data_IF_113780436952
#
_entry.id   IF_113780436952
#
_cell.length_a   1.000
_cell.length_b   1.000
_cell.length_c   1.000
_cell.angle_alpha   90.00
_cell.angle_beta   90.00
_cell.angle_gamma   90.00
#
_symmetry.space_group_name_H-M   'P 1'
#
loop_
_entity.id
_entity.type
_entity.pdbx_description
1 polymer ?
#
# COMPACT_ATOMS: atom_id res chain seq x y z
N UNK A 1 -6.89 99.28 36.41
CA UNK A 1 -6.21 98.21 37.27
C UNK A 1 -6.77 97.08 35.95
N UNK A 2 -5.92 96.49 35.39
CA UNK A 2 -5.82 95.31 34.20
C UNK A 2 -6.95 94.37 33.70
N UNK A 3 -6.97 94.51 32.92
CA UNK A 3 -6.75 93.47 31.71
C UNK A 3 -7.96 91.79 32.10
N UNK A 4 -8.52 91.14 31.58
CA UNK A 4 -8.40 90.72 30.36
C UNK A 4 -9.50 89.93 28.99
N UNK A 5 -9.28 90.21 27.62
CA UNK A 5 -10.48 89.38 26.96
C UNK A 5 -10.52 87.95 27.39
N UNK A 6 -11.91 87.85 26.33
CA UNK A 6 -11.57 86.46 25.60
C UNK A 6 -12.59 86.08 24.84
N UNK A 7 -12.91 85.70 23.60
CA UNK A 7 -14.18 85.96 22.77
C UNK A 7 -13.91 84.11 22.52
N UNK A 8 -14.87 83.47 22.07
CA UNK A 8 -15.44 82.58 21.10
C UNK A 8 -16.86 81.84 21.18
N UNK A 9 -17.83 82.43 20.20
CA UNK A 9 -18.58 81.35 18.72
C UNK A 9 -19.35 80.38 19.29
N UNK A 10 -20.17 80.63 18.49
CA UNK A 10 -21.63 79.68 18.43
C UNK A 10 -21.32 78.86 17.47
N UNK A 11 -21.30 77.15 17.76
CA UNK A 11 -21.26 76.21 17.15
C UNK A 11 -22.76 75.26 16.63
N UNK A 12 -22.53 75.02 15.67
CA UNK A 12 -23.71 74.61 14.51
C UNK A 12 -24.12 73.10 15.46
N UNK A 13 -25.27 72.34 15.27
CA UNK A 13 -25.88 70.90 16.11
C UNK A 13 -25.93 70.81 14.55
N UNK A 14 -25.27 70.22 13.48
CA UNK A 14 -25.20 69.08 12.75
C UNK A 14 -25.72 67.75 13.11
N UNK A 15 -27.55 66.99 12.87
CA UNK A 15 -27.37 66.15 13.24
C UNK A 15 -27.07 64.95 12.24
N UNK A 16 -25.96 64.32 12.33
CA UNK A 16 -25.15 62.90 11.40
C UNK A 16 -26.55 61.89 12.16
N UNK A 17 -27.25 61.28 10.49
CA UNK A 17 -28.43 59.87 10.37
C UNK A 17 -27.51 58.96 10.33
N UNK A 18 -27.14 58.35 11.45
CA UNK A 18 -26.54 56.53 11.40
C UNK A 18 -27.36 55.52 10.62
N UNK A 19 -27.01 55.94 9.08
CA UNK A 19 -27.45 54.44 8.62
C UNK A 19 -27.03 53.40 9.27
N UNK A 20 -27.12 52.63 9.50
CA UNK A 20 -27.02 51.22 9.79
C UNK A 20 -27.08 50.28 8.85
N UNK A 21 -25.71 50.41 7.92
CA UNK A 21 -25.64 49.48 6.80
C UNK A 21 -25.15 48.07 7.46
N UNK A 22 -26.91 46.85 7.67
CA UNK A 22 -26.32 45.88 8.58
C UNK A 22 -25.25 45.03 6.82
N UNK A 23 -24.40 44.53 7.36
CA UNK A 23 -23.29 43.75 6.61
C UNK A 23 -24.02 42.29 6.66
N UNK A 24 -24.79 42.02 5.09
CA UNK A 24 -25.31 40.91 4.81
C UNK A 24 -24.08 40.25 4.57
N UNK A 25 -23.73 39.07 5.98
CA UNK A 25 -22.74 38.00 5.63
C UNK A 25 -23.42 37.16 4.71
N UNK A 26 -22.60 37.40 3.58
CA UNK A 26 -23.36 35.95 2.23
C UNK A 26 -22.60 34.72 2.85
N UNK A 27 -22.88 34.08 3.18
CA UNK A 27 -22.79 32.31 3.66
C UNK A 27 -22.23 32.06 2.48
N UNK A 28 -20.62 31.82 1.91
CA UNK A 28 -20.67 30.99 0.61
C UNK A 28 -21.06 29.81 1.32
N UNK A 29 -21.50 28.83 0.06
CA UNK A 29 -21.86 27.44 0.58
C UNK A 29 -20.43 26.90 0.18
N UNK A 30 -20.32 26.44 1.39
CA UNK A 30 -18.94 25.35 1.34
C UNK A 30 -18.58 24.32 0.82
N UNK A 31 -17.15 24.01 0.42
CA UNK A 31 -17.25 22.81 -0.38
C UNK A 31 -16.08 22.27 0.63
N UNK A 32 -15.65 20.66 0.97
CA UNK A 32 -14.36 20.31 1.51
C UNK A 32 -13.58 19.44 0.25
N UNK A 33 -12.45 19.49 0.49
CA UNK A 33 -11.44 19.10 -0.71
C UNK A 33 -9.92 18.81 -0.24
N UNK A 34 -9.89 17.04 -0.05
CA UNK A 34 -8.81 16.47 0.35
C UNK A 34 -7.88 16.43 -0.72
N UNK A 35 -6.62 16.50 -1.49
CA UNK A 35 -5.73 16.39 -2.28
C UNK A 35 -4.83 15.29 -1.50
N UNK A 36 -4.52 14.43 -3.19
CA UNK A 36 -3.47 13.19 -2.76
C UNK A 36 -2.89 13.40 -3.91
N UNK A 37 -1.22 13.54 -3.59
CA UNK A 37 -0.36 12.97 -4.80
C UNK A 37 -0.49 11.99 -4.83
N UNK A 38 -0.60 11.02 -5.70
CA UNK A 38 -0.31 9.99 -6.35
C UNK A 38 0.30 9.43 -7.90
N UNK A 39 0.72 10.53 -8.07
CA UNK A 39 1.69 10.55 -9.88
C UNK A 39 2.92 9.92 -9.54
N UNK A 40 3.48 8.61 -10.05
CA UNK A 40 5.04 8.10 -9.64
C UNK A 40 6.11 9.47 -10.92
N UNK A 41 5.76 10.20 -11.41
CA UNK A 41 6.53 10.50 -12.56
C UNK A 41 8.23 10.58 -12.61
N UNK A 42 8.66 10.60 -11.28
CA UNK A 42 9.92 10.64 -11.15
C UNK A 42 10.59 9.80 -10.06
N UNK A 43 11.84 9.38 -10.14
CA UNK A 43 12.31 8.39 -9.74
C UNK A 43 12.68 9.02 -8.10
N UNK A 44 13.03 9.76 -7.76
CA UNK A 44 13.36 10.14 -6.25
C UNK A 44 12.02 11.29 -5.59
N UNK A 45 11.14 10.81 -4.41
CA UNK A 45 10.46 11.76 -3.68
C UNK A 45 10.09 13.23 -4.28
N UNK A 46 12.22 13.77 -3.68
CA UNK A 46 12.35 15.34 -4.23
C UNK A 46 11.62 15.32 -5.78
N UNK A 47 12.32 14.96 -6.71
CA UNK A 47 11.75 15.09 -7.91
C UNK A 47 10.40 14.93 -8.36
N UNK A 48 9.70 14.23 -7.72
CA UNK A 48 8.10 14.10 -7.74
C UNK A 48 7.19 15.67 -6.79
N UNK A 49 8.15 16.37 -6.64
CA UNK A 49 7.91 17.94 -6.14
C UNK A 49 6.99 18.26 -6.94
N UNK A 50 5.28 19.37 -6.72
CA UNK A 50 5.01 20.35 -7.23
C UNK A 50 4.51 21.22 -6.29
N UNK A 51 4.45 22.39 -7.46
CA UNK A 51 3.32 23.45 -6.65
C UNK A 51 1.95 23.05 -7.42
N UNK A 52 1.12 23.26 -6.21
CA UNK A 52 -0.19 23.04 -7.00
C UNK A 52 -0.78 24.59 -6.60
N UNK A 53 -1.34 25.03 -7.81
CA UNK A 53 -2.27 26.47 -8.02
C UNK A 53 -3.94 26.35 -8.31
N UNK A 54 -4.45 27.10 -7.93
CA UNK A 54 -5.66 27.39 -7.58
C UNK A 54 -6.38 28.77 -8.45
N UNK A 55 -6.64 28.81 -9.26
CA UNK A 55 -7.04 30.58 -9.83
C UNK A 55 -5.66 31.06 -10.18
N UNK A 56 -4.58 30.74 -10.40
CA UNK A 56 -3.25 31.34 -10.73
C UNK A 56 -2.70 31.31 -8.87
N UNK A 57 -3.05 31.00 -7.87
CA UNK A 57 -2.28 31.02 -6.60
C UNK A 57 -2.12 30.14 -6.15
N UNK A 58 -0.83 29.99 -5.98
CA UNK A 58 -0.12 28.75 -5.16
C UNK A 58 -0.93 28.65 -3.95
N UNK A 59 -1.29 27.18 -4.09
CA UNK A 59 -2.17 26.53 -2.77
C UNK A 59 -1.48 25.76 -1.96
N UNK A 60 -0.23 24.98 -2.61
CA UNK A 60 0.37 23.81 -1.96
C UNK A 60 1.82 23.97 -2.72
N UNK A 61 3.17 23.99 -2.06
CA UNK A 61 4.06 24.08 -2.61
C UNK A 61 4.64 22.66 -2.14
N UNK A 62 6.14 22.24 -2.82
CA UNK A 62 7.07 21.11 -2.33
C UNK A 62 6.14 19.88 -1.58
N UNK A 63 5.01 19.89 -2.79
CA UNK A 63 3.88 18.95 -2.04
C UNK A 63 4.51 17.26 -3.22
N UNK A 64 4.55 16.05 -2.43
CA UNK A 64 5.66 15.16 -3.34
C UNK A 64 4.66 13.91 -3.09
N UNK A 65 4.95 13.20 -3.90
CA UNK A 65 4.21 11.53 -3.78
C UNK A 65 4.18 11.08 -3.18
N UNK A 66 3.05 10.62 -2.34
CA UNK A 66 2.13 10.30 -1.08
C UNK A 66 2.08 11.16 -0.29
N UNK A 67 1.95 12.34 -0.58
CA UNK A 67 1.67 13.54 0.49
C UNK A 67 0.02 13.82 0.11
N UNK A 68 -0.39 13.75 0.95
CA UNK A 68 -2.07 14.50 1.43
C UNK A 68 -2.36 15.21 2.07
N UNK A 69 -3.47 16.53 1.92
CA UNK A 69 -3.74 17.47 2.90
C UNK A 69 -4.77 16.67 3.47
N UNK A 70 -5.03 17.38 4.88
CA UNK A 70 -6.48 17.23 5.56
C UNK A 70 -7.63 17.84 4.70
N UNK A 71 -8.42 17.80 4.39
CA UNK A 71 -10.06 18.31 4.11
C UNK A 71 -9.64 19.91 4.78
N UNK A 72 -9.57 20.66 3.32
CA UNK A 72 -9.47 22.19 2.83
C UNK A 72 -10.85 22.56 2.95
N UNK A 73 -11.53 23.48 3.81
CA UNK A 73 -12.81 24.43 3.51
C UNK A 73 -12.49 25.66 2.50
N UNK A 74 -13.30 25.34 1.31
CA UNK A 74 -13.13 26.32 0.53
C UNK A 74 -14.65 27.16 0.20
N UNK A 75 -14.87 28.01 -0.42
CA UNK A 75 -15.88 28.49 -1.12
C UNK A 75 -16.30 27.63 -2.13
N UNK A 76 -17.59 26.89 -2.76
CA UNK A 76 -18.00 26.59 -3.67
C UNK A 76 -17.74 27.39 -4.99
N UNK A 77 -17.71 26.86 -6.32
CA UNK A 77 -17.26 27.41 -7.26
C UNK A 77 -16.29 27.01 -8.80
N UNK A 78 -16.74 27.91 -9.47
CA UNK A 78 -15.24 27.23 -10.38
C UNK A 78 -13.93 27.60 -10.10
N UNK A 79 -12.94 26.73 -10.40
CA UNK A 79 -11.46 27.12 -9.99
C UNK A 79 -10.87 26.29 -11.69
N UNK A 80 -9.51 27.28 -11.60
CA UNK A 80 -9.12 26.34 -12.62
C UNK A 80 -7.82 25.92 -11.71
N UNK A 81 -7.52 25.13 -12.02
CA UNK A 81 -6.43 24.23 -11.41
C UNK A 81 -5.05 24.08 -12.09
N UNK A 82 -4.02 24.12 -11.83
CA UNK A 82 -2.97 23.79 -12.51
C UNK A 82 -1.64 23.10 -11.36
N UNK A 83 -1.17 22.02 -11.85
CA UNK A 83 -0.16 21.31 -11.54
C UNK A 83 0.93 21.56 -11.82
N UNK A 84 2.47 21.78 -11.40
CA UNK A 84 3.17 22.84 -11.79
C UNK A 84 4.67 21.62 -10.96
N UNK A 85 5.40 21.04 -11.68
CA UNK A 85 6.60 20.37 -11.31
C UNK A 85 7.36 21.51 -10.63
N UNK A 86 8.06 21.18 -9.70
CA UNK A 86 9.40 22.17 -9.07
C UNK A 86 10.81 21.85 -10.02
N UNK A 87 10.61 22.95 -10.45
CA UNK A 87 12.02 23.35 -11.27
C UNK A 87 11.25 23.72 -12.75
N UNK A 88 9.73 23.64 -13.31
CA UNK A 88 9.31 24.00 -14.29
C UNK A 88 8.40 25.10 -14.30
N UNK A 89 8.40 25.56 -15.14
CA UNK A 89 7.18 26.91 -15.11
C UNK A 89 5.91 26.53 -16.62
N UNK A 90 6.59 25.48 -17.07
CA UNK A 90 4.89 25.07 -17.79
C UNK A 90 4.05 23.47 -16.73
N UNK A 91 2.95 23.91 -16.44
CA UNK A 91 2.19 23.05 -16.39
C UNK A 91 1.89 21.41 -16.41
N UNK A 92 2.13 20.61 -15.68
CA UNK A 92 2.51 19.35 -15.98
C UNK A 92 0.31 18.79 -16.49
N UNK A 93 -0.56 19.25 -15.36
CA UNK A 93 -1.97 18.91 -15.11
C UNK A 93 -2.56 20.37 -15.80
N UNK A 94 -3.64 20.55 -16.37
CA UNK A 94 -4.32 21.47 -16.03
C UNK A 94 -5.63 21.16 -16.21
N UNK A 95 -6.58 21.64 -15.05
CA UNK A 95 -7.79 21.45 -14.99
C UNK A 95 -9.35 22.74 -14.94
N UNK A 96 -10.23 22.73 -15.41
CA UNK A 96 -11.11 23.79 -15.01
C UNK A 96 -11.91 22.52 -14.53
N UNK A 97 -12.63 22.75 -13.00
CA UNK A 97 -13.18 22.10 -11.80
C UNK A 97 -14.58 23.05 -11.60
N UNK A 98 -15.77 22.55 -11.56
CA UNK A 98 -16.50 23.45 -10.41
C UNK A 98 -16.87 22.17 -9.76
N UNK A 99 -16.66 22.94 -8.16
CA UNK A 99 -16.90 22.54 -7.03
C UNK A 99 -18.27 22.76 -6.48
N UNK A 100 -19.30 21.76 -6.54
CA UNK A 100 -20.59 21.81 -5.87
C UNK A 100 -20.57 22.39 -4.06
N UNK A 101 -21.28 22.79 -3.61
CA UNK A 101 -21.68 23.19 -2.15
C UNK A 101 -22.08 21.72 -1.33
N UNK A 102 -21.41 21.94 -0.39
CA UNK A 102 -22.01 20.05 0.64
C UNK A 102 -21.60 18.76 0.14
N UNK A 103 -20.28 19.29 -0.79
CA UNK A 103 -19.90 18.02 -1.21
C UNK A 103 -18.42 17.87 -0.45
N UNK A 104 -18.04 16.26 -0.18
CA UNK A 104 -16.67 16.09 0.18
C UNK A 104 -16.06 15.58 -1.60
N UNK A 105 -15.05 16.27 -1.19
CA UNK A 105 -14.17 15.33 -2.59
C UNK A 105 -12.60 15.36 -2.23
N UNK A 106 -12.29 13.66 -2.63
CA UNK A 106 -10.58 13.27 -2.70
C UNK A 106 -10.55 13.67 -4.14
N UNK A 107 -9.79 14.58 -4.21
CA UNK A 107 -8.90 14.72 -5.46
C UNK A 107 -7.28 14.24 -5.93
N UNK A 108 -7.00 13.38 -6.65
CA UNK A 108 -5.94 12.67 -6.58
C UNK A 108 -5.45 13.34 -8.27
N UNK A 109 -4.36 13.40 -8.25
CA UNK A 109 -2.95 13.96 -9.22
C UNK A 109 -2.78 12.04 -9.24
N UNK A 110 -2.79 11.78 -10.71
CA UNK A 110 -2.63 10.11 -11.20
C UNK A 110 -1.94 10.48 -12.10
N UNK A 111 -1.17 9.00 -12.48
CA UNK A 111 -0.53 9.20 -13.88
C UNK A 111 1.09 8.83 -13.59
N UNK A 112 1.60 8.26 -15.15
CA UNK A 112 2.95 8.72 -14.54
C UNK A 112 4.04 9.36 -15.85
N UNK A 113 2.74 9.79 -16.44
CA UNK A 113 2.81 10.88 -17.97
C UNK A 113 3.87 9.68 -19.02
N UNK A 114 4.08 8.50 -18.68
CA UNK A 114 4.58 7.57 -19.82
C UNK A 114 3.60 6.22 -20.08
N UNK A 115 3.08 5.57 -19.27
CA UNK A 115 2.30 4.43 -19.35
C UNK A 115 0.77 5.20 -19.50
N UNK A 116 0.48 6.05 -18.73
CA UNK A 116 -0.71 6.72 -18.21
C UNK A 116 -0.33 8.40 -17.95
N UNK A 117 -1.36 9.20 -18.83
CA UNK A 117 -1.53 10.40 -18.88
C UNK A 117 -1.15 11.15 -17.48
N UNK A 118 -0.79 12.17 -17.37
CA UNK A 118 -0.87 12.67 -15.94
C UNK A 118 -2.30 13.62 -15.68
N UNK A 119 -2.84 13.40 -14.77
CA UNK A 119 -4.42 13.93 -14.53
C UNK A 119 -4.81 13.84 -13.37
N UNK A 120 -6.23 15.12 -13.10
CA UNK A 120 -6.45 15.04 -12.29
C UNK A 120 -7.82 14.40 -11.73
N UNK A 121 -8.22 13.41 -10.89
CA UNK A 121 -9.24 12.32 -10.93
C UNK A 121 -9.96 12.55 -9.24
N UNK A 122 -11.30 13.55 -9.53
CA UNK A 122 -11.59 13.69 -8.36
C UNK A 122 -13.05 12.23 -7.84
N UNK A 123 -12.72 12.32 -6.37
CA UNK A 123 -13.71 11.21 -6.01
C UNK A 123 -14.42 12.04 -5.45
N UNK A 124 -15.97 11.39 -4.94
CA UNK A 124 -17.07 12.13 -4.13
C UNK A 124 -17.09 11.32 -2.73
N UNK A 125 -16.86 12.17 -1.58
CA UNK A 125 -16.84 11.20 -0.20
C UNK A 125 -18.24 11.46 0.69
N UNK A 126 -18.93 10.50 -0.02
CA UNK A 126 -20.26 10.40 0.01
C UNK A 126 -20.74 9.14 0.47
N UNK A 127 -20.64 9.21 2.04
CA UNK A 127 -20.87 7.66 2.70
C UNK A 127 -21.87 8.03 3.88
N UNK A 128 -22.57 7.47 4.54
CA UNK A 128 -23.35 7.70 5.72
C UNK A 128 -22.18 6.87 6.77
N UNK A 129 -22.68 7.27 7.84
CA UNK A 129 -21.97 6.77 9.52
C UNK A 129 -22.21 4.75 9.11
N UNK A 130 -21.24 4.51 9.03
CA UNK A 130 -21.13 2.90 9.11
C UNK A 130 -21.90 2.34 10.36
N UNK A 131 -22.86 1.12 10.61
CA UNK A 131 -23.11 0.42 11.49
C UNK A 131 -22.51 0.16 13.01
N UNK A 132 -23.16 0.17 13.72
CA UNK A 132 -22.21 0.19 14.94
C UNK A 132 -21.19 -1.18 14.83
N UNK A 133 -19.94 -1.18 15.04
CA UNK A 133 -18.90 -2.25 14.75
C UNK A 133 -18.38 -2.27 13.76
N UNK A 134 -18.85 -1.70 12.93
CA UNK A 134 -18.39 -2.04 11.52
C UNK A 134 -17.68 -0.43 10.34
N UNK A 135 -17.06 -0.41 9.90
CA UNK A 135 -16.34 0.75 9.31
C UNK A 135 -16.72 0.75 7.40
N UNK A 136 -16.38 2.51 7.09
CA UNK A 136 -16.56 1.87 5.55
C UNK A 136 -15.33 2.17 4.76
N UNK A 137 -15.11 1.22 3.81
CA UNK A 137 -14.06 1.00 2.90
C UNK A 137 -13.91 1.44 1.72
N UNK A 138 -13.18 2.19 1.06
CA UNK A 138 -13.27 2.25 -0.50
C UNK A 138 -11.65 1.76 -0.60
N UNK A 139 -12.15 1.46 -1.97
CA UNK A 139 -10.27 0.96 -2.81
C UNK A 139 -10.39 1.47 -3.82
N UNK A 140 -9.01 2.60 -4.25
CA UNK A 140 -8.83 2.70 -5.35
C UNK A 140 -7.82 2.50 -5.90
N UNK A 141 -7.64 1.82 -7.79
CA UNK A 141 -6.40 1.54 -8.04
C UNK A 141 -6.11 2.95 -8.72
N UNK A 142 -5.02 3.66 -8.85
CA UNK A 142 -3.80 4.98 -9.04
C UNK A 142 -2.37 4.23 -9.63
N UNK A 143 -2.34 3.06 -9.54
CA UNK A 143 -1.12 2.98 -9.81
C UNK A 143 -1.04 2.65 -11.24
N UNK A 144 0.04 3.32 -12.05
CA UNK A 144 -0.21 3.33 -13.84
C UNK A 144 1.21 2.74 -14.42
N UNK A 145 1.59 1.62 -13.66
CA UNK A 145 2.36 0.46 -14.06
C UNK A 145 2.43 -0.18 -15.28
N UNK A 146 1.34 0.33 -16.01
CA UNK A 146 1.16 -0.29 -17.79
C UNK A 146 0.27 0.14 -18.50
N UNK A 147 0.86 0.49 -19.32
CA UNK A 147 -0.32 1.28 -20.69
C UNK A 147 -1.50 0.94 -20.93
N UNK A 148 -2.05 -0.01 -21.13
CA UNK A 148 -3.77 -0.62 -21.48
C UNK A 148 -4.35 -1.12 -19.79
N UNK A 149 -5.29 -0.94 -20.12
CA UNK A 149 -5.85 -1.15 -18.72
C UNK A 149 -5.70 -2.62 -17.82
N UNK A 150 -6.02 -3.66 -19.69
CA UNK A 150 -5.82 -4.93 -19.26
C UNK A 150 -4.64 -5.06 -18.81
N UNK A 151 -3.56 -4.52 -18.99
CA UNK A 151 -2.25 -5.11 -18.15
C UNK A 151 -2.28 -4.18 -16.91
N UNK A 152 -3.12 -3.76 -16.27
CA UNK A 152 -3.16 -2.85 -15.14
C UNK A 152 -3.90 -3.77 -14.45
N UNK A 153 -4.76 -4.48 -14.60
CA UNK A 153 -5.91 -5.50 -14.02
C UNK A 153 -4.95 -6.34 -12.85
N UNK A 154 -6.16 -5.60 -11.71
CA UNK A 154 -5.38 -6.38 -10.26
C UNK A 154 -6.64 -6.98 -9.72
N UNK A 155 -6.07 -7.63 -8.74
CA UNK A 155 -7.62 -8.51 -7.86
C UNK A 155 -7.34 -7.91 -6.32
N UNK A 156 -8.23 -7.49 -5.47
CA UNK A 156 -8.15 -7.54 -4.29
C UNK A 156 -8.24 -9.09 -3.03
N UNK A 157 -7.32 -9.82 -2.48
CA UNK A 157 -7.42 -10.76 -2.10
C UNK A 157 -6.90 -10.60 -1.18
N UNK A 158 -7.52 -11.82 0.38
CA UNK A 158 -7.01 -12.06 1.60
C UNK A 158 -5.61 -12.16 1.45
N UNK A 159 -4.94 -12.29 2.70
CA UNK A 159 -3.34 -12.91 2.50
C UNK A 159 -3.67 -15.15 2.01
N UNK A 160 -4.90 -15.41 2.27
CA UNK A 160 -5.11 -16.96 1.91
C UNK A 160 -5.54 -16.87 0.59
N UNK A 161 -6.04 -16.04 -0.32
CA UNK A 161 -5.62 -15.89 -1.32
C UNK A 161 -7.33 -15.50 -1.53
N UNK A 162 -8.50 -15.67 -0.99
CA UNK A 162 -10.09 -15.11 -1.42
C UNK A 162 -10.04 -13.70 -1.54
N UNK A 163 -10.75 -13.71 -2.82
CA UNK A 163 -10.87 -12.76 -3.40
C UNK A 163 -12.01 -11.88 -2.65
N UNK A 164 -11.73 -10.23 -2.61
CA UNK A 164 -12.35 -9.52 -1.57
C UNK A 164 -13.29 -8.85 -2.52
N UNK A 165 -14.95 -8.31 -2.23
CA UNK A 165 -15.65 -7.85 -2.30
C UNK A 165 -15.85 -7.81 -3.88
N UNK A 166 -15.50 -8.69 -4.46
CA UNK A 166 -15.36 -9.46 -5.99
C UNK A 166 -14.56 -8.53 -6.39
N UNK A 167 -13.74 -7.91 -5.84
CA UNK A 167 -12.78 -7.32 -6.72
C UNK A 167 -11.63 -7.61 -7.15
N UNK A 168 -11.84 -8.21 -8.86
CA UNK A 168 -11.39 -9.21 -9.45
C UNK A 168 -11.30 -8.08 -10.90
N UNK A 169 -9.95 -8.29 -11.93
CA UNK A 169 -9.39 -7.37 -12.91
C UNK A 169 -10.10 -5.92 -12.64
N UNK A 170 -9.51 -5.11 -11.27
CA UNK A 170 -9.78 -4.03 -11.46
C UNK A 170 -8.65 -3.59 -11.71
N UNK A 171 -9.05 -2.27 -13.34
CA UNK A 171 -8.08 -1.79 -14.18
C UNK A 171 -7.75 -0.39 -12.99
N UNK A 172 -6.65 -0.16 -14.17
CA UNK A 172 -5.87 1.38 -13.43
C UNK A 172 -7.56 2.54 -13.66
N UNK A 173 -7.65 3.43 -13.17
CA UNK A 173 -8.44 4.63 -13.24
C UNK A 173 -9.87 3.89 -12.47
N UNK A 174 -9.97 2.81 -12.05
CA UNK A 174 -11.23 2.22 -11.18
C UNK A 174 -11.27 1.97 -9.70
N UNK A 175 -12.55 2.74 -8.93
CA UNK A 175 -12.69 2.83 -7.72
C UNK A 175 -13.89 1.98 -7.61
N UNK A 176 -14.14 1.18 -6.35
CA UNK A 176 -14.95 0.08 -5.68
C UNK A 176 -16.14 0.58 -5.69
N UNK A 177 -16.39 2.31 -4.95
CA UNK A 177 -17.44 3.35 -4.01
C UNK A 177 -16.97 2.53 -2.96
N UNK A 178 -17.44 3.13 -2.03
CA UNK A 178 -17.32 2.79 -0.32
C UNK A 178 -18.18 1.39 0.02
N UNK A 179 -18.22 0.33 0.70
CA UNK A 179 -18.72 -0.77 1.19
C UNK A 179 -18.52 -0.89 2.23
N UNK A 180 -19.30 -1.38 3.49
CA UNK A 180 -19.20 -1.51 4.61
C UNK A 180 -18.40 -3.13 4.69
N UNK A 181 -17.65 -2.61 5.93
CA UNK A 181 -16.67 -4.07 6.79
C UNK A 181 -16.76 -4.36 7.99
N UNK A 182 -16.83 -5.62 8.77
CA UNK A 182 -16.55 -5.22 10.06
C UNK A 182 -15.23 -4.74 10.57
N UNK A 183 -15.30 -4.37 12.05
CA UNK A 183 -14.32 -3.97 12.42
C UNK A 183 -13.20 -4.96 12.68
N UNK A 184 -11.80 -4.62 12.66
CA UNK A 184 -10.82 -5.91 13.05
C UNK A 184 -9.44 -5.53 12.38
N UNK A 185 -8.72 -6.54 12.73
CA UNK A 185 -7.40 -6.63 11.33
C UNK A 185 -7.14 -7.21 10.48
N UNK A 186 -7.24 -6.57 9.26
CA UNK A 186 -6.90 -7.10 7.81
C UNK A 186 -5.66 -7.58 7.38
N UNK A 187 -5.45 -8.80 6.76
CA UNK A 187 -4.19 -8.98 6.06
C UNK A 187 -4.92 -8.89 4.41
N UNK A 188 -4.40 -7.95 3.77
CA UNK A 188 -4.94 -7.85 2.41
C UNK A 188 -3.29 -7.66 1.25
N UNK A 189 -3.77 -8.18 0.45
CA UNK A 189 -2.94 -8.29 -0.77
C UNK A 189 -3.32 -7.78 -2.20
N UNK A 190 -2.56 -7.19 -2.96
CA UNK A 190 -3.11 -6.78 -4.34
C UNK A 190 -2.17 -8.03 -5.42
N UNK A 191 -3.20 -9.06 -5.89
CA UNK A 191 -2.53 -9.57 -6.76
C UNK A 191 -2.86 -9.77 -8.19
N UNK A 192 -2.21 -10.51 -9.35
CA UNK A 192 -2.56 -10.79 -10.40
C UNK A 192 -4.12 -11.64 -10.09
N UNK A 193 -4.56 -11.59 -11.67
CA UNK A 193 -6.57 -11.68 -11.47
C UNK A 193 -6.08 -13.54 -11.26
N UNK A 194 -5.44 -14.23 -11.63
CA UNK A 194 -4.92 -15.72 -10.87
C UNK A 194 -4.75 -16.38 -9.80
N UNK A 195 -4.30 -15.03 -9.48
CA UNK A 195 -4.13 -14.85 -7.34
C UNK A 195 -2.21 -14.87 -7.76
N UNK A 196 -1.79 -15.80 -8.20
CA UNK A 196 -0.50 -16.25 -8.48
C UNK A 196 0.58 -15.06 -8.13
N UNK A 197 0.58 -13.71 -8.56
CA UNK A 197 1.38 -12.89 -8.46
C UNK A 197 1.32 -12.10 -7.40
N UNK A 198 1.80 -11.98 -6.66
CA UNK A 198 1.82 -10.21 -5.73
C UNK A 198 2.16 -9.50 -6.02
N UNK A 199 1.65 -8.21 -6.22
CA UNK A 199 2.05 -6.66 -6.50
C UNK A 199 2.33 -5.81 -5.63
N UNK A 200 1.19 -6.03 -4.57
CA UNK A 200 1.61 -5.28 -3.45
C UNK A 200 1.21 -6.38 -2.16
N UNK A 201 1.80 -6.37 -1.03
CA UNK A 201 1.73 -7.20 0.43
C UNK A 201 1.82 -6.38 0.94
N UNK A 202 0.60 -5.88 2.04
CA UNK A 202 1.05 -4.93 3.16
C UNK A 202 1.09 -5.65 4.13
N UNK A 203 1.77 -4.73 5.10
CA UNK A 203 1.61 -5.70 6.80
C UNK A 203 0.09 -5.65 7.00
N UNK A 204 -0.22 -6.66 8.43
CA UNK A 204 -1.77 -6.84 9.03
C UNK A 204 -2.01 -5.03 9.36
N UNK A 205 -3.17 -4.60 9.03
CA UNK A 205 -3.29 -3.42 9.51
C UNK A 205 -4.40 -3.73 10.26
N UNK A 206 -4.80 -2.63 11.33
CA UNK A 206 -6.39 -2.84 12.24
C UNK A 206 -7.12 -1.68 11.69
N UNK A 207 -8.11 -1.57 11.39
CA UNK A 207 -9.49 -0.68 11.06
C UNK A 207 -10.38 -0.86 11.82
N UNK A 208 -10.59 0.45 12.28
CA UNK A 208 -11.54 0.54 13.95
C UNK A 208 -12.64 1.20 13.43
N UNK A 209 -13.90 0.42 14.24
CA UNK A 209 -15.05 0.58 13.70
C UNK A 209 -15.65 2.30 14.03
N UNK A 210 -16.45 2.59 12.99
CA UNK A 210 -16.39 3.76 13.10
C UNK A 210 -16.04 5.02 11.84
N UNK A 211 -14.54 4.20 10.81
CA UNK A 211 -14.32 4.67 10.12
C UNK A 211 -14.34 4.71 8.94
N UNK A 212 -14.06 5.99 8.19
CA UNK A 212 -14.56 5.91 6.82
C UNK A 212 -12.83 5.96 6.30
N UNK A 213 -12.69 5.20 5.34
CA UNK A 213 -10.93 4.37 4.39
C UNK A 213 -10.98 4.92 3.85
N UNK A 214 -10.39 5.12 2.59
CA UNK A 214 -9.93 4.96 1.52
C UNK A 214 -8.28 4.18 1.11
N UNK A 215 -7.96 3.28 0.98
CA UNK A 215 -7.11 2.58 0.55
C UNK A 215 -6.83 2.67 -1.13
N UNK A 216 -5.59 3.48 -1.69
CA UNK A 216 -5.00 3.90 -2.89
C UNK A 216 -3.92 3.33 -3.32
N UNK A 217 -3.96 2.29 -4.55
CA UNK A 217 -2.39 1.61 -5.51
C UNK A 217 -2.31 2.60 -5.43
N UNK A 218 -0.98 2.61 -5.75
CA UNK A 218 -0.03 4.00 -6.16
C UNK A 218 1.56 3.15 -6.97
N UNK A 219 2.37 3.91 -7.16
CA UNK A 219 3.39 3.67 -8.06
C UNK A 219 3.39 2.85 -9.18
N UNK A 220 4.70 2.90 -9.66
CA UNK A 220 4.45 2.35 -11.08
C UNK A 220 5.82 0.92 -11.02
N UNK A 221 6.07 1.17 -10.05
CA UNK A 221 7.17 -0.21 -9.99
C UNK A 221 8.55 0.01 -11.05
N UNK A 222 8.63 1.52 -11.34
CA UNK A 222 10.14 2.02 -11.96
C UNK A 222 10.48 3.28 -11.45
N UNK A 223 9.53 4.60 -11.30
CA UNK A 223 10.45 5.45 -10.58
C UNK A 223 9.77 5.06 -9.00
N UNK A 224 8.89 4.99 -9.28
CA UNK A 224 7.96 4.65 -7.89
C UNK A 224 7.57 3.13 -7.44
N UNK A 225 8.32 2.62 -6.05
CA UNK A 225 7.32 1.49 -5.83
C UNK A 225 6.46 0.85 -6.08
N UNK A 226 5.39 0.48 -6.07
CA UNK A 226 3.97 0.12 -5.84
C UNK A 226 3.93 0.19 -4.43
N UNK A 227 3.46 0.80 -3.94
CA UNK A 227 2.32 0.95 -2.23
C UNK A 227 0.41 1.16 -1.99
N UNK A 228 0.09 1.22 -1.34
CA UNK A 228 -0.71 1.33 -0.78
C UNK A 228 -0.40 2.76 0.00
N UNK A 229 -1.46 3.86 -0.09
CA UNK A 229 -1.63 5.12 0.38
C UNK A 229 -2.94 4.64 1.38
N UNK A 230 -3.35 4.60 2.40
CA UNK A 230 -4.38 5.11 2.93
C UNK A 230 -4.98 5.85 3.77
N UNK A 231 -5.89 6.50 3.42
CA UNK A 231 -6.33 7.93 4.36
C UNK A 231 -7.37 7.95 5.25
N UNK A 232 -6.91 8.47 6.71
CA UNK A 232 -6.14 9.09 6.78
C UNK A 232 -4.42 9.20 7.02
N UNK A 233 -4.11 7.69 7.33
CA UNK A 233 -3.08 7.47 7.53
C UNK A 233 -1.71 7.74 7.27
N UNK A 234 -1.71 7.29 5.81
CA UNK A 234 -0.45 7.45 5.34
C UNK A 234 -0.30 6.01 4.49
N UNK A 235 1.18 5.93 3.80
CA UNK A 235 1.69 4.70 3.21
C UNK A 235 1.91 3.74 4.31
N UNK A 236 0.94 2.40 3.78
CA UNK A 236 1.15 1.39 4.92
C UNK A 236 2.48 0.45 4.61
N UNK A 237 3.01 -0.01 5.41
CA UNK A 237 4.32 -0.88 5.09
C UNK A 237 3.87 -1.80 4.54
N UNK A 238 5.18 -2.15 3.44
CA UNK A 238 4.92 -3.51 2.33
C UNK A 238 5.80 -4.30 3.30
N UNK A 239 5.43 -5.38 2.88
CA UNK A 239 5.93 -6.78 3.08
C UNK A 239 7.27 -7.10 2.55
N UNK A 240 8.26 -7.39 2.71
CA UNK A 240 9.56 -7.39 1.12
C UNK A 240 8.93 -8.50 0.58
N UNK A 241 9.45 -7.97 -0.57
CA UNK A 241 8.90 -8.78 -1.88
C UNK A 241 9.69 -10.34 -1.43
N UNK A 242 8.99 -11.83 -1.48
CA UNK A 242 9.69 -12.45 -1.67
C UNK A 242 10.18 -12.50 -2.97
N UNK A 243 11.82 -12.73 -2.87
CA UNK A 243 12.60 -12.86 -4.33
C UNK A 243 13.24 -14.35 -4.54
N UNK A 244 14.23 -14.43 -5.35
CA UNK A 244 15.14 -15.88 -5.31
C UNK A 244 16.02 -15.61 -4.48
N UNK A 245 16.32 -14.94 -3.72
CA UNK A 245 17.92 -14.86 -2.99
C UNK A 245 18.22 -15.58 -2.08
N UNK A 246 16.95 -16.25 -1.14
CA UNK A 246 17.07 -17.66 -0.73
C UNK A 246 17.55 -18.74 -1.41
N UNK A 247 16.84 -18.85 -2.39
CA UNK A 247 17.15 -20.08 -3.61
C UNK A 247 17.99 -21.29 -3.32
N UNK A 248 18.19 -22.46 -3.70
CA UNK A 248 19.46 -22.95 -3.55
C UNK A 248 19.60 -24.21 -2.54
N UNK A 249 20.78 -24.43 -2.26
CA UNK A 249 20.96 -25.61 -1.58
C UNK A 249 21.57 -24.97 -0.42
N UNK A 250 21.30 -25.52 0.90
CA UNK A 250 21.80 -24.80 2.00
C UNK A 250 22.50 -26.25 3.10
N UNK A 251 22.92 -26.37 3.73
CA UNK A 251 24.04 -27.80 4.65
C UNK A 251 23.60 -26.93 6.12
N UNK A 252 23.20 -27.82 6.92
CA UNK A 252 23.75 -27.74 8.45
C UNK A 252 24.87 -27.43 9.03
N UNK A 253 25.07 -26.43 9.25
CA UNK A 253 26.98 -26.56 10.14
C UNK A 253 26.71 -27.00 11.17
N UNK A 254 25.72 -27.67 11.80
CA UNK A 254 25.85 -28.08 13.21
C UNK A 254 26.17 -29.21 12.97
N UNK A 255 25.48 -30.38 11.88
CA UNK A 255 25.16 -31.56 11.71
C UNK A 255 26.23 -32.57 10.02
N UNK A 256 26.62 -33.12 10.02
CA UNK A 256 27.18 -33.60 8.72
C UNK A 256 25.65 -34.60 7.94
N UNK A 257 25.89 -33.93 6.59
CA UNK A 257 24.86 -34.29 5.88
C UNK A 257 23.75 -34.28 5.67
N UNK A 258 23.14 -33.37 6.27
CA UNK A 258 21.84 -32.62 6.57
C UNK A 258 21.73 -31.56 5.55
N UNK A 259 20.57 -31.07 5.14
CA UNK A 259 20.22 -29.68 5.43
C UNK A 259 19.07 -29.67 4.15
N UNK A 260 19.03 -28.20 3.59
CA UNK A 260 17.51 -28.42 2.40
C UNK A 260 18.26 -28.06 1.15
N UNK A 261 16.86 -27.87 0.37
CA UNK A 261 17.35 -27.66 -1.10
C UNK A 261 15.49 -26.49 -0.99
N UNK A 262 15.90 -25.68 -1.19
CA UNK A 262 14.90 -24.35 -0.82
C UNK A 262 14.69 -23.49 -2.48
N UNK A 263 13.24 -23.75 -2.68
CA UNK A 263 12.73 -23.03 -4.03
C UNK A 263 11.67 -21.83 -3.59
N UNK A 264 12.01 -21.04 -3.59
CA UNK A 264 11.29 -19.79 -3.28
C UNK A 264 10.23 -19.86 -4.37
N UNK A 265 9.13 -18.83 -4.31
CA UNK A 265 8.05 -19.19 -5.21
C UNK A 265 7.51 -17.42 -4.74
N UNK A 266 8.22 -16.63 -5.16
CA UNK A 266 8.32 -15.00 -5.25
C UNK A 266 6.98 -14.37 -5.22
N UNK A 267 6.45 -15.24 -6.34
CA UNK A 267 4.63 -14.92 -6.96
C UNK A 267 3.79 -15.25 -5.90
N UNK A 268 4.29 -16.46 -4.86
CA UNK A 268 3.50 -16.83 -4.44
C UNK A 268 3.15 -16.67 -2.62
N UNK A 269 4.57 -15.70 -2.48
CA UNK A 269 4.98 -15.73 -1.15
C UNK A 269 4.95 -16.62 -0.18
N UNK A 270 5.92 -17.90 -1.15
CA UNK A 270 5.72 -19.42 -0.90
C UNK A 270 7.20 -19.60 -0.66
N UNK A 271 7.52 -20.48 0.39
CA UNK A 271 8.67 -21.16 -0.35
C UNK A 271 8.43 -23.15 0.25
N UNK A 272 9.45 -23.45 -1.23
CA UNK A 272 8.99 -24.96 -0.97
C UNK A 272 10.54 -25.82 -1.13
N UNK A 273 10.14 -26.93 -0.83
CA UNK A 273 11.35 -27.21 -0.86
C UNK A 273 11.77 -28.83 0.21
N UNK A 274 12.86 -29.19 -0.12
CA UNK A 274 13.17 -30.66 0.33
C UNK A 274 14.00 -30.85 1.71
N UNK A 275 13.60 -31.23 2.82
CA UNK A 275 15.12 -31.70 3.95
C UNK A 275 15.73 -32.95 3.46
N UNK A 276 17.03 -33.07 2.80
CA UNK A 276 17.38 -34.33 2.93
C UNK A 276 18.16 -34.52 4.49
N UNK A 277 18.05 -35.62 5.03
CA UNK A 277 18.99 -36.37 6.30
C UNK A 277 19.04 -37.77 6.08
N UNK A 278 20.71 -37.85 6.72
CA UNK A 278 21.22 -38.79 6.60
C UNK A 278 21.07 -39.65 8.08
N UNK A 279 20.10 -40.77 8.34
CA UNK A 279 19.61 -41.45 9.65
C UNK A 279 21.22 -41.55 10.24
N UNK A 280 20.56 -41.24 11.86
CA UNK A 280 22.20 -41.17 12.38
C UNK A 280 22.18 -42.76 13.34
N UNK A 281 20.82 -43.36 13.05
CA UNK A 281 20.67 -44.74 13.94
C UNK A 281 21.15 -45.31 13.16
N UNK A 282 21.66 -45.33 12.08
CA UNK A 282 22.40 -46.73 11.30
C UNK A 282 21.63 -47.45 10.52
N UNK A 283 20.07 -47.19 9.96
CA UNK A 283 20.07 -47.98 9.06
C UNK A 283 19.79 -48.13 7.53
N UNK A 284 20.74 -47.12 7.66
CA UNK A 284 21.42 -47.11 6.05
C UNK A 284 20.39 -46.44 4.89
N UNK A 285 19.51 -46.12 5.40
CA UNK A 285 18.19 -45.81 4.59
C UNK A 285 18.45 -43.91 4.37
N UNK A 286 18.35 -43.56 3.30
CA UNK A 286 17.84 -42.01 3.20
C UNK A 286 16.58 -41.56 3.34
N UNK A 287 16.06 -40.77 4.54
CA UNK A 287 14.72 -40.36 4.33
C UNK A 287 14.88 -38.99 3.73
N UNK A 288 13.65 -38.13 2.75
CA UNK A 288 13.33 -36.73 2.10
C UNK A 288 11.98 -36.49 2.76
N UNK A 289 12.33 -35.41 3.02
CA UNK A 289 10.70 -34.81 3.84
C UNK A 289 10.62 -33.34 2.78
N UNK A 290 9.42 -33.40 1.85
CA UNK A 290 9.03 -32.03 1.58
C UNK A 290 8.57 -31.11 2.23
N UNK A 291 8.44 -29.79 2.12
CA UNK A 291 7.52 -28.05 2.65
C UNK A 291 7.30 -27.52 1.84
N UNK A 292 6.11 -27.05 2.52
CA UNK A 292 5.51 -26.34 1.60
C UNK A 292 5.03 -24.99 2.79
N UNK A 293 5.08 -23.86 2.48
CA UNK A 293 4.17 -22.69 3.29
C UNK A 293 4.51 -21.23 3.55
N UNK A 294 3.72 -20.64 3.48
CA UNK A 294 4.43 -19.06 3.49
C UNK A 294 5.45 -18.55 3.75
N UNK A 295 6.07 -17.76 2.96
CA UNK A 295 7.16 -17.00 3.09
C UNK A 295 7.11 -15.69 3.20
N UNK A 296 7.50 -14.70 3.43
CA UNK A 296 7.91 -13.46 3.61
C UNK A 296 8.35 -12.69 5.05
N UNK A 297 9.44 -11.36 4.48
CA UNK A 297 9.98 -10.60 5.64
C UNK A 297 11.19 -11.42 6.04
N UNK A 298 11.52 -12.30 5.11
CA UNK A 298 12.77 -13.34 5.38
C UNK A 298 12.55 -14.60 6.60
N UNK A 299 11.33 -14.52 6.45
CA UNK A 299 10.94 -15.71 7.51
C UNK A 299 9.83 -16.75 6.64
N UNK A 300 10.52 -18.15 7.12
CA UNK A 300 9.02 -18.81 6.32
C UNK A 300 8.63 -20.15 7.37
N UNK A 301 6.96 -20.38 7.34
CA UNK A 301 7.00 -21.52 8.08
C UNK A 301 6.11 -22.40 7.55
N UNK A 302 6.45 -23.50 7.01
CA UNK A 302 5.91 -24.69 6.25
C UNK A 302 5.46 -25.66 7.12
N UNK A 303 4.54 -26.59 6.47
CA UNK A 303 4.47 -28.12 6.64
C UNK A 303 4.71 -28.73 6.31
N UNK A 304 5.81 -29.63 6.87
CA UNK A 304 6.50 -30.80 6.84
C UNK A 304 6.14 -32.33 6.69
N UNK A 305 6.33 -32.70 5.37
CA UNK A 305 5.74 -33.97 4.91
C UNK A 305 6.41 -35.28 4.31
N UNK A 306 6.19 -36.13 5.33
CA UNK A 306 7.04 -37.59 5.27
C UNK A 306 6.43 -38.24 4.11
N UNK A 307 7.22 -38.37 2.94
CA UNK A 307 6.75 -40.08 1.58
C UNK A 307 7.23 -41.15 1.87
N UNK A 308 6.55 -42.06 1.92
CA UNK A 308 6.71 -43.32 1.78
C UNK A 308 6.64 -44.45 0.74
N UNK A 309 7.42 -45.45 0.62
CA UNK A 309 6.99 -46.91 -0.50
C UNK A 309 6.96 -45.76 -2.16
N UNK A 310 7.08 -44.96 -2.57
CA UNK A 310 7.61 -44.31 -3.94
C UNK A 310 8.56 -45.34 -4.74
N UNK A 311 7.60 -45.85 -5.52
CA UNK A 311 7.98 -46.10 -6.88
C UNK A 311 8.53 -45.67 -8.56
N UNK A 312 9.78 -45.65 -8.82
CA UNK A 312 9.76 -44.93 -10.10
C UNK A 312 9.12 -45.89 -10.99
N UNK A 313 8.30 -45.15 -11.95
CA UNK A 313 7.20 -45.70 -12.70
C UNK A 313 6.24 -46.87 -12.18
N UNK A 314 5.80 -46.47 -10.51
CA UNK A 314 4.71 -46.89 -10.80
C UNK A 314 3.29 -46.13 -10.73
N UNK A 315 2.01 -46.74 -10.66
CA UNK A 315 0.95 -46.13 -10.79
C UNK A 315 0.11 -45.64 -9.81
N UNK A 316 0.70 -46.05 -8.76
CA UNK A 316 -0.29 -45.81 -7.24
C UNK A 316 0.51 -44.12 -6.48
N UNK A 317 -0.98 -43.69 -6.51
CA UNK A 317 -0.41 -42.46 -5.87
C UNK A 317 0.04 -42.11 -5.02
N UNK A 318 1.59 -41.50 -4.48
CA UNK A 318 2.27 -41.21 -2.84
C UNK A 318 1.49 -40.89 -2.09
N UNK A 319 1.14 -41.30 -1.11
CA UNK A 319 0.79 -40.40 0.30
C UNK A 319 1.58 -39.83 1.07
N UNK A 320 1.72 -38.83 1.27
CA UNK A 320 2.26 -37.87 2.10
C UNK A 320 1.37 -37.92 3.79
N UNK A 321 2.65 -38.08 4.59
CA UNK A 321 1.89 -37.95 5.97
C UNK A 321 2.75 -36.76 6.31
N UNK A 322 1.88 -35.45 6.85
CA UNK A 322 2.18 -34.60 7.85
C UNK A 322 2.65 -35.00 8.95
N UNK A 323 4.38 -34.46 9.41
CA UNK A 323 5.13 -35.01 10.76
C UNK A 323 5.29 -34.10 11.50
N UNK A 324 4.91 -32.46 11.07
CA UNK A 324 5.84 -31.46 11.73
C UNK A 324 5.54 -29.90 11.16
N UNK A 325 6.29 -28.96 11.46
CA UNK A 325 6.48 -27.41 10.31
C UNK A 325 7.86 -27.19 10.67
N UNK A 326 8.33 -26.89 9.77
CA UNK A 326 9.81 -26.02 10.07
C UNK A 326 9.57 -24.41 9.76
N UNK A 327 10.44 -24.14 10.33
CA UNK A 327 9.89 -22.22 10.66
C UNK A 327 11.49 -21.75 10.25
N UNK A 328 11.88 -21.49 9.18
CA UNK A 328 13.37 -20.82 8.45
C UNK A 328 13.18 -19.07 9.11
N UNK A 329 14.83 -18.84 9.70
CA UNK A 329 14.74 -17.06 9.63
C UNK A 329 16.24 -16.73 8.69
N UNK A 330 15.83 -16.04 7.64
CA UNK A 330 17.51 -16.04 6.75
C UNK A 330 18.11 -14.81 7.27
N UNK A 331 18.88 -14.68 8.34
CA UNK A 331 19.74 -13.67 8.43
C UNK A 331 20.59 -12.87 7.36
N UNK A 332 21.24 -14.02 6.48
CA UNK A 332 21.94 -13.22 5.91
C UNK A 332 21.75 -14.02 4.56
N UNK A 333 22.69 -13.90 3.56
CA UNK A 333 22.06 -14.38 1.93
C UNK A 333 23.48 -15.81 2.19
N UNK A 334 23.94 -15.69 2.91
CA UNK A 334 24.60 -17.32 3.05
C UNK A 334 24.14 -17.73 4.56
N UNK A 335 23.89 -17.51 5.09
CA UNK A 335 23.01 -17.81 7.12
C UNK A 335 22.03 -17.70 7.11
N UNK A 336 21.08 -19.04 7.65
CA UNK A 336 20.36 -18.79 8.12
C UNK A 336 19.70 -19.71 9.05
N UNK A 337 18.59 -19.58 10.17
CA UNK A 337 18.24 -20.81 11.02
C UNK A 337 17.01 -21.28 10.70
N UNK A 338 16.84 -22.89 10.34
CA UNK A 338 15.98 -23.75 10.57
C UNK A 338 15.95 -24.47 11.87
N UNK A 339 14.37 -24.38 12.53
CA UNK A 339 13.58 -24.93 13.47
C UNK A 339 12.28 -25.49 12.96
N UNK A 340 12.80 -27.12 12.94
CA UNK A 340 11.83 -28.48 12.63
C UNK A 340 10.99 -28.38 13.94
N UNK A 341 9.47 -28.46 14.00
CA UNK A 341 8.71 -29.12 15.16
C UNK A 341 8.35 -29.86 14.68
N UNK A 342 8.34 -31.16 14.80
CA UNK A 342 7.35 -32.38 15.01
C UNK A 342 5.80 -32.56 15.74
N UNK A 343 5.39 -33.60 15.50
CA UNK A 343 3.86 -33.21 15.82
C UNK A 343 3.79 -34.11 17.23
N UNK A 344 4.57 -34.41 17.62
CA UNK A 344 5.02 -35.26 19.13
C UNK A 344 5.43 -33.65 20.32
N UNK A 345 5.81 -32.85 19.31
CA UNK A 345 6.39 -31.84 19.96
C UNK A 345 8.24 -31.53 20.35
N UNK A 346 8.69 -32.48 19.53
CA UNK A 346 10.27 -32.21 19.33
C UNK A 346 10.49 -31.34 18.16
N UNK A 347 11.36 -31.16 18.95
CA UNK A 347 12.00 -29.40 18.41
C UNK A 347 13.31 -30.09 17.80
N UNK A 348 14.35 -29.58 16.50
CA UNK A 348 15.57 -29.95 16.26
C UNK A 348 15.86 -28.22 15.51
N UNK A 349 16.90 -27.57 16.01
CA UNK A 349 17.18 -26.26 14.96
C UNK A 349 18.44 -26.56 14.70
N UNK A 350 19.30 -26.10 13.50
CA UNK A 350 20.33 -25.52 12.52
C UNK A 350 20.17 -24.56 12.27
N UNK A 351 21.55 -24.66 12.39
CA UNK A 351 22.20 -23.00 11.86
C UNK A 351 22.64 -24.03 10.22
N UNK A 352 22.26 -22.59 9.30
CA UNK A 352 22.60 -23.36 8.02
C UNK A 352 23.74 -22.31 7.18
N UNK A 353 24.80 -23.08 6.28
CA UNK A 353 25.13 -22.31 5.18
C UNK A 353 24.60 -22.56 4.08
N UNK A 354 24.82 -21.46 2.55
CA UNK A 354 24.71 -21.50 1.45
C UNK A 354 25.89 -22.12 0.80
N UNK A 355 25.44 -23.20 -0.40
CA UNK A 355 26.27 -24.31 -0.82
C UNK A 355 26.26 -23.81 -2.31
N UNK A 356 25.25 -23.02 -2.66
CA UNK A 356 25.12 -22.58 -4.48
C UNK A 356 25.46 -21.40 -4.20
N UNK A 357 26.22 -20.49 -5.71
CA UNK A 357 26.73 -19.52 -6.23
C UNK A 357 25.46 -18.63 -6.04
N UNK A 358 25.98 -17.89 -5.27
CA UNK A 358 24.86 -16.37 -5.81
C UNK A 358 24.24 -16.33 -6.52
N UNK A 359 22.84 -16.43 -7.08
CA UNK A 359 21.93 -15.68 -7.43
C UNK A 359 22.28 -13.92 -6.93
N UNK A 360 22.18 -13.04 -7.44
CA UNK A 360 22.55 -11.61 -6.76
C UNK A 360 21.35 -11.48 -5.44
N UNK A 361 21.92 -11.39 -4.49
CA UNK A 361 21.19 -11.43 -3.35
C UNK A 361 21.80 -9.68 -2.42
N UNK A 362 20.60 -9.07 -3.19
CA UNK A 362 20.56 -7.72 -2.39
C UNK A 362 19.62 -7.79 -1.24
N UNK A 363 19.94 -7.70 0.02
CA UNK A 363 19.02 -7.80 1.30
C UNK A 363 18.69 -6.84 1.82
N UNK A 364 19.34 -5.44 0.73
CA UNK A 364 19.43 -4.02 1.33
C UNK A 364 18.39 -3.31 1.14
#
# INVERSE_FOLDING_TARGET
>A
MQRQSSKFKLGLLATIGLAAGMLMSVATAEVRVQIVHAAPFADTLEGTSVTVTANGAAVLENFEFKDFTPYLELPAGDYDLAVIPTGSTEPAIEASVTLEAGIDYTVLAVGDGLNQPLTLWPLIDNVDAPADGNLNIRVVHAAPFADSDEATEVSIRTAGGAVVNNLVGVPYFAQSGFFEIPAGTYDLKVASNDGLVNFIDPVPADLPAGANITVIAIGDGVNQPLGILALPVGELPVRLPVDNSVSGWWFSQDTEREGFILQPIPAENRLVGTIYSWDPAGSGEQRWFTFDGTFADREATAEVQAFANGQFLGTDPIEGTVIGSVDFEFLACDNALATLTLTDGSEFVWDLGRLTQTLPCNLD
#
